data_IF_553439145837
#
_entry.id   IF_553439145837
#
_cell.length_a   1.000
_cell.length_b   1.000
_cell.length_c   1.000
_cell.angle_alpha   90.00
_cell.angle_beta   90.00
_cell.angle_gamma   90.00
#
_symmetry.space_group_name_H-M   'P 1'
#
loop_
_entity.id
_entity.type
_entity.pdbx_description
1 polymer ?
#
# COMPACT_ATOMS: atom_id res chain seq x y z
N UNK A 1 11.77 37.68 -12.17
CA UNK A 1 13.58 36.50 -11.97
C UNK A 1 13.07 34.80 -11.47
N UNK A 2 12.23 35.00 -10.47
CA UNK A 2 12.19 33.83 -9.35
C UNK A 2 11.76 32.72 -9.84
N UNK A 3 10.73 32.97 -11.09
CA UNK A 3 9.67 31.94 -11.52
C UNK A 3 10.64 31.15 -12.21
N UNK A 4 11.81 31.44 -12.44
CA UNK A 4 13.16 31.12 -13.77
C UNK A 4 13.92 30.01 -13.28
N UNK A 5 14.17 30.63 -12.20
CA UNK A 5 15.26 29.55 -11.11
C UNK A 5 14.16 28.55 -10.77
N UNK A 6 12.92 28.41 -9.58
CA UNK A 6 12.33 27.47 -9.75
C UNK A 6 12.44 26.18 -10.58
N UNK A 7 11.97 26.79 -11.98
CA UNK A 7 11.60 25.90 -12.89
C UNK A 7 12.81 24.95 -13.35
N UNK A 8 14.12 25.33 -13.35
CA UNK A 8 15.01 24.96 -13.08
C UNK A 8 15.50 23.78 -12.11
N UNK A 9 15.32 24.28 -11.08
CA UNK A 9 14.82 23.39 -10.21
C UNK A 9 14.68 22.31 -10.46
N UNK A 10 12.99 22.40 -10.72
CA UNK A 10 12.11 21.06 -10.76
C UNK A 10 12.74 20.36 -11.95
N UNK A 11 13.36 21.09 -12.99
CA UNK A 11 13.55 20.26 -14.27
C UNK A 11 14.74 19.92 -13.97
N UNK A 12 15.83 20.29 -13.35
CA UNK A 12 16.92 19.57 -12.68
C UNK A 12 16.91 18.20 -11.31
N UNK A 13 15.33 18.44 -10.63
CA UNK A 13 15.13 17.21 -9.72
C UNK A 13 14.46 16.24 -10.50
N UNK A 14 13.66 16.54 -11.42
CA UNK A 14 12.60 15.52 -12.57
C UNK A 14 14.00 14.73 -13.15
N UNK A 15 14.71 15.46 -14.16
CA UNK A 15 16.10 14.68 -14.41
C UNK A 15 16.70 13.76 -13.73
N UNK A 16 17.10 14.26 -12.59
CA UNK A 16 17.98 13.03 -11.56
C UNK A 16 17.23 12.29 -10.95
N UNK A 17 15.80 12.35 -10.31
CA UNK A 17 14.34 12.02 -9.87
C UNK A 17 14.01 10.73 -10.66
N UNK A 18 13.86 11.04 -12.17
CA UNK A 18 13.03 10.34 -12.78
C UNK A 18 13.94 10.10 -14.23
N UNK A 19 15.09 10.02 -14.39
CA UNK A 19 16.53 10.16 -15.69
C UNK A 19 16.07 8.69 -16.22
N UNK A 20 15.85 7.60 -15.22
CA UNK A 20 15.87 6.23 -15.97
C UNK A 20 14.64 5.57 -15.29
N UNK A 21 14.60 4.48 -15.79
CA UNK A 21 13.11 3.78 -16.07
C UNK A 21 13.53 3.23 -14.45
N UNK A 22 14.74 2.51 -14.44
CA UNK A 22 15.30 1.87 -12.94
C UNK A 22 15.34 2.76 -12.09
N UNK A 23 15.58 4.70 -11.76
CA UNK A 23 15.88 5.16 -11.09
C UNK A 23 14.08 5.66 -10.70
N UNK A 24 13.07 5.92 -11.52
CA UNK A 24 12.09 5.60 -11.11
C UNK A 24 11.65 4.77 -10.26
N UNK A 25 11.65 3.29 -10.64
CA UNK A 25 10.92 2.16 -10.22
C UNK A 25 11.94 1.93 -8.43
N UNK A 26 13.12 2.04 -8.56
CA UNK A 26 13.70 2.18 -6.91
C UNK A 26 12.89 3.30 -6.27
N UNK A 27 12.63 4.41 -6.52
CA UNK A 27 11.75 5.26 -6.13
C UNK A 27 10.61 5.00 -5.19
N UNK A 28 10.05 4.54 -6.53
CA UNK A 28 8.48 4.20 -6.29
C UNK A 28 8.56 2.76 -5.42
N UNK A 29 9.20 1.87 -4.76
CA UNK A 29 9.84 0.93 -4.26
C UNK A 29 10.51 1.25 -2.80
N UNK A 30 11.12 2.47 -2.55
CA UNK A 30 11.28 3.07 -1.60
C UNK A 30 9.92 3.79 -0.38
N UNK A 31 9.38 4.28 -1.77
CA UNK A 31 7.81 5.03 -0.93
C UNK A 31 6.93 3.90 -0.41
N UNK A 32 6.90 2.87 -1.28
CA UNK A 32 5.81 1.49 -1.33
C UNK A 32 6.39 0.89 0.34
N UNK A 33 7.87 1.09 0.51
CA UNK A 33 8.57 0.08 1.62
C UNK A 33 8.07 0.99 3.06
N UNK A 34 8.27 2.30 2.72
CA UNK A 34 7.83 3.47 3.88
C UNK A 34 6.96 3.57 4.20
N UNK A 35 5.44 3.50 3.26
CA UNK A 35 3.94 3.21 3.30
C UNK A 35 3.95 2.01 4.24
N UNK A 36 4.67 0.86 3.43
CA UNK A 36 3.97 -0.22 4.53
C UNK A 36 4.67 -0.53 5.84
N UNK A 37 5.78 0.10 5.58
CA UNK A 37 6.41 0.06 7.38
C UNK A 37 5.43 1.05 8.65
N UNK A 38 5.09 2.29 7.86
CA UNK A 38 4.38 3.15 8.70
C UNK A 38 2.92 2.48 9.20
N UNK A 39 2.18 1.98 7.51
CA UNK A 39 1.00 1.33 7.62
C UNK A 39 0.98 -0.03 8.58
N UNK A 40 2.07 -0.72 8.66
CA UNK A 40 2.26 -2.11 9.54
C UNK A 40 2.14 -1.84 11.05
N UNK A 41 3.51 -0.69 11.13
CA UNK A 41 3.54 -0.09 12.48
C UNK A 41 1.70 0.00 13.05
N UNK A 42 1.23 0.84 12.56
CA UNK A 42 0.02 1.73 13.47
C UNK A 42 -0.78 0.40 13.30
N UNK A 43 -1.10 -0.68 12.07
CA UNK A 43 -2.10 -1.76 12.35
C UNK A 43 -1.59 -2.83 13.51
N UNK A 44 -0.70 -3.38 13.54
CA UNK A 44 0.18 -3.79 14.72
C UNK A 44 -0.12 -3.34 16.27
N UNK A 45 0.48 -2.05 16.10
CA UNK A 45 0.28 -1.26 17.70
C UNK A 45 -1.42 -0.93 17.92
N UNK A 46 -1.58 -0.68 17.23
CA UNK A 46 -3.27 -0.51 17.39
C UNK A 46 -3.93 -2.39 17.30
N UNK A 47 -3.42 -3.59 17.06
CA UNK A 47 -4.20 -5.29 17.30
C UNK A 47 -3.37 -5.14 19.00
N UNK A 48 -1.75 -4.60 19.03
CA UNK A 48 -1.14 -4.78 20.34
C UNK A 48 -2.13 -4.07 21.13
N UNK A 49 -2.52 -2.83 21.01
CA UNK A 49 -3.79 -2.27 22.01
C UNK A 49 -5.13 -2.83 22.63
N UNK A 50 -5.68 -3.34 21.28
CA UNK A 50 -6.83 -4.02 21.45
C UNK A 50 -6.77 -5.34 22.15
N UNK A 51 -5.68 -6.43 22.08
CA UNK A 51 -5.34 -7.29 22.61
C UNK A 51 -4.84 -7.01 24.68
N UNK A 52 -4.31 -5.85 24.23
CA UNK A 52 -3.68 -5.76 25.78
C UNK A 52 -5.25 -4.89 26.76
N UNK A 53 -6.04 -4.65 26.20
CA UNK A 53 -7.36 -4.53 26.81
C UNK A 53 -7.48 -2.80 27.11
N UNK A 54 -6.54 -2.23 26.41
CA UNK A 54 -6.50 -0.84 26.40
C UNK A 54 -7.34 -0.25 25.53
N UNK A 55 -8.41 0.65 25.78
CA UNK A 55 -9.24 1.59 25.23
C UNK A 55 -10.38 0.35 24.11
N UNK A 56 -10.24 -0.77 24.37
CA UNK A 56 -10.66 -1.62 23.23
C UNK A 56 -11.96 -1.14 22.93
N UNK A 57 -13.20 -0.45 23.22
CA UNK A 57 -13.87 0.38 21.66
C UNK A 57 -13.33 1.02 20.82
N UNK A 58 -12.43 2.00 21.35
CA UNK A 58 -11.73 2.67 20.25
C UNK A 58 -10.76 1.88 19.56
N UNK A 59 -10.04 1.12 19.98
CA UNK A 59 -8.63 0.47 19.56
C UNK A 59 -9.05 -0.59 18.71
N UNK A 60 -10.28 -1.42 18.74
CA UNK A 60 -11.05 -2.08 17.89
C UNK A 60 -11.46 -1.61 16.66
N UNK A 61 -12.33 -0.39 16.63
CA UNK A 61 -12.58 0.21 15.55
C UNK A 61 -11.29 0.56 14.63
N UNK A 62 -10.55 1.02 15.73
CA UNK A 62 -8.89 1.26 14.46
C UNK A 62 -8.65 0.48 13.64
N UNK A 63 -8.64 -0.77 14.52
CA UNK A 63 -7.84 -2.28 14.21
C UNK A 63 -8.42 -2.47 12.31
N UNK A 64 -10.04 -2.50 12.66
CA UNK A 64 -11.25 -2.87 12.02
C UNK A 64 -10.76 -1.65 10.63
N UNK A 65 -10.65 -0.74 10.97
CA UNK A 65 -10.16 0.40 9.61
C UNK A 65 -8.99 0.48 9.01
N UNK A 66 -7.95 -0.22 9.71
CA UNK A 66 -6.54 0.11 9.58
C UNK A 66 -5.92 -1.65 8.98
N UNK A 67 -6.70 -2.48 9.26
CA UNK A 67 -6.38 -3.61 8.50
C UNK A 67 -6.61 -3.50 6.89
N UNK A 68 -7.55 -2.93 6.09
CA UNK A 68 -7.95 -2.86 4.45
C UNK A 68 -6.67 -1.50 4.42
N UNK A 69 -6.47 -0.18 4.93
CA UNK A 69 -5.05 0.47 4.61
C UNK A 69 -3.85 -0.74 4.84
N UNK A 70 -3.81 -1.19 5.98
CA UNK A 70 -2.37 -2.65 5.81
C UNK A 70 -2.06 -3.40 4.33
N UNK A 71 -3.28 -4.18 4.18
CA UNK A 71 -3.47 -4.89 3.38
C UNK A 71 -3.00 -4.14 1.76
N UNK A 72 -3.96 -3.12 1.84
CA UNK A 72 -3.12 -2.33 0.48
C UNK A 72 -1.62 -1.75 0.76
N UNK A 73 -1.32 -1.41 1.44
CA UNK A 73 0.37 -1.18 1.26
C UNK A 73 1.46 -2.38 1.63
N UNK A 74 0.61 -3.41 2.01
CA UNK A 74 1.38 -5.00 1.42
C UNK A 74 1.42 -5.51 0.09
N UNK A 75 0.47 -4.91 -0.27
CA UNK A 75 0.11 -5.54 -1.83
C UNK A 75 0.58 -4.35 -2.64
N UNK A 76 0.99 -3.05 -2.34
CA UNK A 76 1.50 -2.09 -3.00
C UNK A 76 2.76 -2.40 -2.75
N UNK A 77 3.66 -3.14 -1.86
CA UNK A 77 5.04 -3.28 -1.31
C UNK A 77 5.32 -4.44 -2.81
N UNK A 78 4.66 -5.29 -2.78
CA UNK A 78 4.62 -6.55 -3.41
C UNK A 78 4.84 -6.02 -5.15
N UNK A 79 3.97 -5.40 -5.00
CA UNK A 79 3.89 -4.71 -6.69
C UNK A 79 5.34 -4.12 -7.06
N UNK A 80 5.33 -3.41 -5.96
CA UNK A 80 7.17 -2.09 -6.13
C UNK A 80 7.49 -3.78 -6.27
N UNK A 81 8.55 -4.31 -5.41
CA UNK A 81 9.02 -5.55 -6.12
C UNK A 81 9.38 -6.42 -7.14
N UNK A 82 8.35 -6.35 -7.66
CA UNK A 82 8.05 -7.24 -9.02
C UNK A 82 8.35 -6.54 -9.72
N UNK A 83 7.81 -4.96 -10.31
CA UNK A 83 8.08 -4.18 -11.06
C UNK A 83 9.40 -3.86 -10.71
N UNK A 84 10.16 -3.69 -10.11
CA UNK A 84 11.63 -3.38 -9.90
C UNK A 84 12.48 -4.38 -10.51
N UNK A 85 12.08 -5.77 -9.73
CA UNK A 85 12.45 -6.91 -10.55
C UNK A 85 12.34 -7.10 -11.98
N UNK A 86 11.54 -6.84 -12.54
CA UNK A 86 10.93 -6.67 -14.34
C UNK A 86 11.63 -5.76 -14.69
N UNK A 87 11.93 -4.34 -14.00
CA UNK A 87 13.25 -3.41 -14.92
C UNK A 87 14.28 -3.87 -14.81
N UNK A 88 14.85 -4.34 -13.80
CA UNK A 88 16.23 -4.96 -14.19
C UNK A 88 16.20 -6.22 -14.90
N UNK A 89 15.64 -7.20 -15.02
CA UNK A 89 16.11 -8.46 -15.45
C UNK A 89 15.09 -8.44 -17.13
N UNK A 90 14.04 -7.85 -17.21
CA UNK A 90 13.11 -7.73 -18.29
C UNK A 90 12.23 -6.49 -18.95
N UNK A 91 13.28 -5.83 -19.19
CA UNK A 91 12.69 -4.23 -19.81
C UNK A 91 11.47 -4.44 -20.97
N UNK A 92 11.80 -5.45 -21.29
CA UNK A 92 10.63 -5.24 -22.74
C UNK A 92 9.09 -6.15 -22.24
N UNK A 93 9.02 -6.41 -21.31
CA UNK A 93 7.70 -7.03 -20.38
C UNK A 93 6.83 -5.91 -20.11
N UNK A 94 6.55 -5.19 -20.60
CA UNK A 94 6.20 -3.96 -19.95
C UNK A 94 4.14 -4.57 -19.47
N UNK A 95 3.69 -5.79 -20.51
CA UNK A 95 2.36 -6.02 -20.15
C UNK A 95 2.20 -6.88 -19.11
N UNK A 96 3.54 -7.19 -18.68
CA UNK A 96 3.31 -7.96 -17.69
C UNK A 96 3.21 -7.58 -16.39
N UNK A 97 3.61 -6.33 -16.12
CA UNK A 97 3.28 -5.44 -15.34
C UNK A 97 1.81 -5.27 -15.18
N UNK A 98 1.34 -5.01 -15.93
CA UNK A 98 -0.33 -4.31 -15.64
C UNK A 98 -1.14 -6.15 -15.49
N UNK A 99 -0.44 -7.16 -16.09
CA UNK A 99 -0.92 -8.39 -15.21
C UNK A 99 -0.81 -8.26 -13.85
N UNK A 100 0.29 -8.35 -13.43
CA UNK A 100 0.59 -8.26 -11.73
C UNK A 100 -0.44 -7.62 -11.22
N UNK A 101 -0.23 -6.12 -11.56
CA UNK A 101 -1.22 -5.31 -10.92
C UNK A 101 -2.58 -5.71 -10.84
N UNK A 102 -3.19 -6.01 -12.08
CA UNK A 102 -4.47 -6.48 -12.29
C UNK A 102 -4.48 -7.78 -11.27
N UNK A 103 -3.49 -8.59 -11.11
CA UNK A 103 -4.01 -9.94 -10.51
C UNK A 103 -4.01 -9.65 -8.79
N UNK A 104 -2.88 -8.48 -8.29
CA UNK A 104 -3.07 -7.92 -6.99
C UNK A 104 -4.06 -7.30 -6.64
N UNK A 105 -5.17 -6.13 -7.78
CA UNK A 105 -6.21 -5.59 -7.47
C UNK A 105 -6.89 -6.77 -7.38
N UNK A 106 -7.57 -7.56 -8.12
CA UNK A 106 -8.56 -8.61 -7.84
C UNK A 106 -8.38 -9.32 -6.54
N UNK A 107 -7.07 -10.05 -5.95
CA UNK A 107 -6.88 -10.13 -4.29
C UNK A 107 -7.10 -8.97 -3.66
N UNK A 108 -6.74 -8.13 -3.95
CA UNK A 108 -7.02 -6.84 -2.73
C UNK A 108 -9.13 -7.06 -2.51
N UNK A 109 -9.38 -6.87 -3.99
CA UNK A 109 -10.83 -6.84 -3.80
C UNK A 109 -11.51 -8.10 -3.15
N UNK A 110 -10.97 -9.35 -3.27
CA UNK A 110 -11.31 -10.00 -2.46
C UNK A 110 -11.04 -10.25 -0.96
N UNK A 111 -9.78 -9.76 -0.47
CA UNK A 111 -9.71 -9.71 0.70
C UNK A 111 -10.64 -8.72 1.64
N UNK A 112 -10.67 -7.02 1.00
CA UNK A 112 -11.95 -6.57 1.42
C UNK A 112 -13.45 -6.97 1.48
N UNK A 113 -13.80 -7.85 0.06
CA UNK A 113 -15.25 -7.93 0.44
C UNK A 113 -15.23 -9.15 1.45
N UNK A 114 -14.31 -10.20 1.76
CA UNK A 114 -14.18 -11.27 2.94
C UNK A 114 -14.32 -10.28 4.57
N UNK A 115 -13.31 -9.45 4.42
CA UNK A 115 -13.28 -8.82 5.99
C UNK A 115 -14.31 -8.06 6.00
N UNK A 116 -15.39 -7.39 4.53
CA UNK A 116 -16.32 -6.63 5.00
C UNK A 116 -17.83 -7.58 5.49
N UNK A 117 -17.62 -9.03 4.58
CA UNK A 117 -19.03 -9.79 4.85
C UNK A 117 -18.60 -10.42 5.98
N UNK A 118 -17.39 -10.80 6.40
CA UNK A 118 -17.28 -11.39 7.70
C UNK A 118 -17.83 -10.52 9.04
N UNK A 119 -17.75 -9.09 8.60
CA UNK A 119 -18.02 -8.20 9.71
C UNK A 119 -19.35 -7.96 9.70
N UNK A 120 -20.16 -8.11 8.89
CA UNK A 120 -21.73 -7.89 8.38
C UNK A 120 -22.38 -9.18 8.62
N UNK A 121 -22.10 -10.42 8.80
CA UNK A 121 -22.07 -11.85 9.09
C UNK A 121 -22.66 -11.77 10.27
N UNK A 122 -21.44 -11.51 11.34
CA UNK A 122 -21.05 -11.19 12.38
C UNK A 122 -22.09 -10.69 13.46
N UNK A 123 -22.01 -9.08 12.72
CA UNK A 123 -22.97 -8.35 13.17
C UNK A 123 -24.30 -8.55 13.38
N UNK A 124 -24.88 -9.13 11.73
CA UNK A 124 -25.96 -9.87 11.71
C UNK A 124 -26.70 -11.36 12.58
N UNK A 125 -25.71 -12.42 13.43
CA UNK A 125 -25.72 -12.91 14.31
C UNK A 125 -25.85 -12.26 15.89
N UNK A 126 -25.49 -11.01 16.25
CA UNK A 126 -25.38 -10.61 17.07
C UNK A 126 -26.91 -9.98 17.44
N UNK A 127 -27.55 -9.49 16.41
CA UNK A 127 -28.28 -8.57 16.37
C UNK A 127 -29.38 -9.84 16.62
N UNK A 128 -29.29 -10.85 15.86
CA UNK A 128 -30.78 -11.46 16.25
C UNK A 128 -30.78 -12.48 17.23
N UNK A 129 -29.91 -12.46 18.47
CA UNK A 129 -29.99 -13.22 19.56
C UNK A 129 -29.93 -12.04 21.10
#
# INVERSE_FOLDING_TARGET
MDKIKVNNIFAKIRSTVFGTPLASARLRLNIAKNIFIFTAFLYFFSVLMTVGGFFLGVTSVLVFFLYPIFVFSFLALVYGLIVYTLTVYAESYLSLRYGVFALLLVIFIVIIALHLGAYSFILSFLWKN
#
